data_IF_679599090280
#
_entry.id   IF_679599090280
#
_cell.length_a   1.000
_cell.length_b   1.000
_cell.length_c   1.000
_cell.angle_alpha   90.00
_cell.angle_beta   90.00
_cell.angle_gamma   90.00
#
_symmetry.space_group_name_H-M   'P 1'
#
loop_
_entity.id
_entity.type
_entity.pdbx_description
1 polymer ?
2 non-polymer ?
3 water ?
#
# COMPACT_ATOMS: atom_id res chain seq x y z
N UNK A 2 21.30 3.17 -13.09
CA UNK A 2 19.84 3.46 -13.27
C UNK A 2 19.22 2.47 -14.26
N UNK A 3 19.67 1.21 -14.27
CA UNK A 3 19.20 0.16 -15.22
C UNK A 3 17.71 -0.10 -15.00
N UNK A 4 16.94 -0.27 -16.10
CA UNK A 4 15.46 -0.42 -16.10
C UNK A 4 15.00 -1.29 -17.26
N UNK A 5 13.73 -1.71 -17.25
CA UNK A 5 13.01 -2.37 -18.38
C UNK A 5 11.74 -1.58 -18.67
N UNK A 6 11.23 -1.66 -19.89
CA UNK A 6 10.00 -0.94 -20.33
C UNK A 6 8.82 -1.91 -20.27
N UNK A 7 7.79 -1.54 -19.51
CA UNK A 7 6.58 -2.38 -19.27
C UNK A 7 5.35 -1.56 -19.67
N UNK A 8 4.40 -2.17 -20.35
CA UNK A 8 3.11 -1.56 -20.78
C UNK A 8 2.04 -2.64 -20.66
N UNK A 9 0.76 -2.26 -20.64
CA UNK A 9 -0.35 -3.24 -20.68
C UNK A 9 -0.95 -3.25 -22.09
N UNK A 10 -0.26 -2.64 -23.04
CA UNK A 10 -0.68 -2.54 -24.46
C UNK A 10 0.50 -1.99 -25.27
N UNK A 11 0.98 -2.73 -26.28
CA UNK A 11 2.08 -2.29 -27.19
C UNK A 11 1.66 -1.00 -27.90
N UNK A 12 0.35 -0.75 -27.97
CA UNK A 12 -0.29 0.53 -28.43
C UNK A 12 0.12 1.70 -27.52
N UNK A 13 0.01 1.53 -26.20
CA UNK A 13 0.26 2.60 -25.18
C UNK A 13 1.76 2.83 -25.01
N UNK A 14 2.14 4.01 -24.50
CA UNK A 14 3.53 4.36 -24.08
C UNK A 14 3.86 3.61 -22.80
N UNK A 15 5.01 2.91 -22.75
CA UNK A 15 5.36 2.10 -21.57
C UNK A 15 5.88 2.94 -20.39
N UNK A 16 5.91 2.31 -19.21
CA UNK A 16 6.50 2.85 -17.96
C UNK A 16 7.87 2.20 -17.78
N UNK A 17 8.83 2.96 -17.25
CA UNK A 17 10.19 2.49 -16.93
C UNK A 17 10.12 1.83 -15.55
N UNK A 18 10.54 0.56 -15.47
CA UNK A 18 10.53 -0.26 -14.22
C UNK A 18 11.99 -0.53 -13.85
N UNK A 19 12.51 0.10 -12.77
CA UNK A 19 13.89 -0.13 -12.35
C UNK A 19 14.18 -1.58 -11.96
N UNK A 20 15.38 -2.05 -12.30
CA UNK A 20 15.93 -3.39 -11.93
C UNK A 20 16.71 -3.28 -10.61
N UNK A 21 16.93 -4.41 -9.95
CA UNK A 21 17.71 -4.51 -8.70
C UNK A 21 19.20 -4.49 -9.06
N UNK A 22 20.07 -4.50 -8.05
CA UNK A 22 21.55 -4.41 -8.21
C UNK A 22 22.07 -5.69 -8.88
N UNK A 23 21.35 -6.80 -8.72
CA UNK A 23 21.75 -8.14 -9.25
C UNK A 23 21.21 -8.34 -10.66
N UNK A 24 20.50 -7.35 -11.21
CA UNK A 24 20.03 -7.36 -12.61
C UNK A 24 18.63 -7.97 -12.77
N UNK A 25 18.03 -8.48 -11.69
CA UNK A 25 16.63 -9.00 -11.69
C UNK A 25 15.66 -7.81 -11.58
N UNK A 26 14.36 -8.08 -11.69
CA UNK A 26 13.26 -7.10 -11.45
C UNK A 26 12.30 -7.73 -10.46
N UNK A 27 11.93 -7.02 -9.38
CA UNK A 27 10.93 -7.49 -8.39
C UNK A 27 9.54 -7.37 -9.02
N UNK A 28 8.70 -8.38 -8.85
CA UNK A 28 7.27 -8.32 -9.23
C UNK A 28 6.62 -7.11 -8.52
N UNK A 29 7.03 -6.82 -7.30
CA UNK A 29 6.48 -5.70 -6.47
C UNK A 29 6.71 -4.35 -7.18
N UNK A 30 7.87 -4.16 -7.83
CA UNK A 30 8.16 -2.96 -8.65
C UNK A 30 7.14 -2.84 -9.79
N UNK A 31 6.75 -3.96 -10.41
CA UNK A 31 5.75 -4.00 -11.51
C UNK A 31 4.34 -3.74 -10.95
N UNK A 32 3.95 -4.43 -9.87
CA UNK A 32 2.56 -4.39 -9.33
C UNK A 32 2.27 -3.01 -8.72
N UNK A 33 3.28 -2.28 -8.26
CA UNK A 33 3.15 -0.87 -7.83
C UNK A 33 2.55 -0.02 -8.96
N UNK A 34 2.92 -0.30 -10.21
CA UNK A 34 2.43 0.43 -11.41
C UNK A 34 1.23 -0.29 -12.03
N UNK A 35 1.19 -1.62 -11.92
CA UNK A 35 0.17 -2.49 -12.56
C UNK A 35 -0.42 -3.44 -11.51
N UNK A 36 -1.21 -2.91 -10.54
CA UNK A 36 -1.79 -3.77 -9.51
C UNK A 36 -2.57 -4.93 -10.13
N UNK A 37 -2.32 -6.16 -9.64
CA UNK A 37 -2.99 -7.39 -10.10
C UNK A 37 -2.17 -8.19 -11.10
N UNK A 38 -1.08 -7.62 -11.63
CA UNK A 38 -0.20 -8.27 -12.63
C UNK A 38 0.33 -9.59 -12.06
N UNK A 39 0.25 -10.66 -12.85
CA UNK A 39 0.72 -12.02 -12.47
C UNK A 39 1.93 -12.44 -13.32
N UNK A 40 2.39 -11.61 -14.26
CA UNK A 40 3.65 -11.87 -14.99
C UNK A 40 3.87 -10.95 -16.17
N UNK A 41 5.00 -11.14 -16.85
CA UNK A 41 5.41 -10.38 -18.06
C UNK A 41 5.55 -11.33 -19.25
N UNK A 42 5.20 -10.86 -20.44
CA UNK A 42 5.53 -11.51 -21.73
C UNK A 42 6.12 -10.47 -22.70
N UNK A 43 6.87 -10.93 -23.70
CA UNK A 43 7.47 -10.10 -24.77
C UNK A 43 7.44 -10.87 -26.10
N UNK A 44 7.50 -10.14 -27.22
CA UNK A 44 7.68 -10.76 -28.56
C UNK A 44 9.15 -11.17 -28.69
N UNK A 45 9.41 -12.47 -28.85
CA UNK A 45 10.74 -13.01 -29.21
C UNK A 45 11.09 -12.45 -30.58
N UNK A 46 12.15 -11.61 -30.71
CA UNK A 46 12.48 -11.00 -32.00
C UNK A 46 12.91 -12.03 -33.07
N UNK A 47 13.32 -13.24 -32.66
CA UNK A 47 13.78 -14.33 -33.58
C UNK A 47 12.56 -15.08 -34.13
N UNK A 48 11.72 -15.63 -33.26
CA UNK A 48 10.54 -16.46 -33.63
C UNK A 48 9.35 -15.57 -34.05
N UNK A 49 9.34 -14.31 -33.58
CA UNK A 49 8.20 -13.37 -33.71
C UNK A 49 6.98 -13.90 -32.93
N UNK A 50 7.20 -14.82 -31.99
CA UNK A 50 6.14 -15.37 -31.11
C UNK A 50 6.28 -14.75 -29.72
N UNK A 51 5.15 -14.63 -29.01
CA UNK A 51 5.11 -14.13 -27.62
C UNK A 51 5.77 -15.18 -26.70
N UNK A 52 6.45 -14.70 -25.66
CA UNK A 52 7.36 -15.50 -24.80
C UNK A 52 7.25 -14.98 -23.36
N UNK A 53 7.29 -15.90 -22.39
CA UNK A 53 7.10 -15.60 -20.96
C UNK A 53 8.40 -15.29 -20.27
N UNK A 54 8.34 -14.43 -19.24
CA UNK A 54 9.48 -14.12 -18.33
C UNK A 54 9.40 -15.09 -17.14
N UNK A 55 10.54 -15.69 -16.75
CA UNK A 55 10.64 -16.58 -15.58
C UNK A 55 10.31 -15.78 -14.32
N UNK A 56 9.52 -16.36 -13.41
CA UNK A 56 9.03 -15.72 -12.16
C UNK A 56 9.07 -16.73 -11.02
N UNK A 57 9.96 -16.53 -10.06
CA UNK A 57 10.18 -17.41 -8.88
C UNK A 57 10.16 -16.53 -7.61
N UNK A 58 9.14 -16.69 -6.76
CA UNK A 58 9.06 -16.07 -5.42
C UNK A 58 9.16 -14.54 -5.56
N UNK A 59 8.32 -13.98 -6.43
CA UNK A 59 8.19 -12.52 -6.63
C UNK A 59 9.39 -11.90 -7.34
N UNK A 60 10.28 -12.72 -7.94
CA UNK A 60 11.49 -12.25 -8.65
C UNK A 60 11.38 -12.61 -10.13
N UNK A 61 11.39 -11.61 -11.01
CA UNK A 61 11.40 -11.76 -12.48
C UNK A 61 12.86 -11.87 -12.94
N UNK A 62 13.18 -12.90 -13.72
CA UNK A 62 14.55 -13.20 -14.20
C UNK A 62 14.64 -12.81 -15.68
N UNK A 63 15.72 -12.13 -16.06
CA UNK A 63 15.99 -11.69 -17.45
C UNK A 63 16.03 -12.93 -18.35
N UNK A 64 15.57 -12.82 -19.61
CA UNK A 64 15.92 -13.81 -20.63
C UNK A 64 17.43 -14.10 -20.65
N UNK A 65 17.82 -15.30 -21.08
CA UNK A 65 19.23 -15.74 -21.25
C UNK A 65 20.00 -14.67 -22.04
N UNK A 66 19.34 -14.09 -23.05
CA UNK A 66 19.89 -13.05 -23.94
C UNK A 66 19.95 -11.68 -23.25
N UNK A 67 19.49 -11.57 -22.00
CA UNK A 67 19.40 -10.29 -21.26
C UNK A 67 18.07 -9.60 -21.51
N UNK A 68 17.76 -8.57 -20.71
CA UNK A 68 16.51 -7.76 -20.82
C UNK A 68 16.44 -7.06 -22.19
N UNK A 69 17.60 -6.63 -22.70
CA UNK A 69 17.73 -5.92 -23.99
C UNK A 69 16.96 -4.61 -23.98
N UNK A 70 16.42 -4.22 -25.14
CA UNK A 70 15.67 -2.95 -25.33
C UNK A 70 14.21 -3.27 -25.63
N UNK A 71 13.74 -4.44 -25.20
CA UNK A 71 12.40 -4.98 -25.55
C UNK A 71 11.32 -4.27 -24.71
N UNK A 72 10.12 -4.15 -25.27
CA UNK A 72 8.89 -3.73 -24.55
C UNK A 72 8.26 -5.00 -23.97
N UNK A 73 8.07 -5.03 -22.65
CA UNK A 73 7.42 -6.15 -21.93
C UNK A 73 5.96 -5.77 -21.67
N UNK A 74 5.07 -6.76 -21.73
CA UNK A 74 3.60 -6.59 -21.54
C UNK A 74 3.19 -7.35 -20.26
N UNK A 75 2.36 -6.74 -19.42
CA UNK A 75 1.87 -7.38 -18.17
C UNK A 75 0.71 -8.32 -18.52
N UNK A 76 0.63 -9.46 -17.82
CA UNK A 76 -0.54 -10.37 -17.81
C UNK A 76 -1.33 -10.16 -16.53
N UNK A 77 -2.65 -10.16 -16.63
CA UNK A 77 -3.60 -10.17 -15.50
C UNK A 77 -4.39 -11.49 -15.52
N UNK A 78 -4.89 -11.97 -14.36
CA UNK A 78 -5.95 -12.98 -14.36
C UNK A 78 -7.26 -12.38 -14.89
N UNK A 79 -8.32 -13.21 -14.99
CA UNK A 79 -9.65 -12.80 -15.53
C UNK A 79 -10.65 -12.71 -14.36
N UNK B 1 10.99 21.40 9.16
CA UNK B 1 12.47 21.25 8.97
C UNK B 1 12.86 19.76 9.08
N UNK B 2 13.20 19.13 7.94
CA UNK B 2 13.62 17.70 7.80
C UNK B 2 13.34 17.19 6.37
N UNK B 3 14.08 16.17 5.93
CA UNK B 3 14.08 15.67 4.53
C UNK B 3 12.68 15.12 4.18
N UNK B 4 12.21 15.42 2.96
CA UNK B 4 10.86 15.07 2.46
C UNK B 4 10.90 14.85 0.94
N UNK B 5 9.82 14.31 0.38
CA UNK B 5 9.56 14.22 -1.09
C UNK B 5 8.19 14.85 -1.35
N UNK B 6 7.97 15.35 -2.57
CA UNK B 6 6.70 15.99 -2.97
C UNK B 6 5.85 14.97 -3.73
N UNK B 7 4.62 14.73 -3.25
CA UNK B 7 3.69 13.72 -3.81
C UNK B 7 2.38 14.43 -4.14
N UNK B 8 1.79 14.11 -5.29
CA UNK B 8 0.49 14.63 -5.77
C UNK B 8 -0.24 13.51 -6.47
N UNK B 9 -1.56 13.62 -6.67
CA UNK B 9 -2.32 12.62 -7.46
C UNK B 9 -2.60 13.21 -8.84
N UNK B 10 -1.95 14.32 -9.18
CA UNK B 10 -2.11 15.04 -10.47
C UNK B 10 -1.01 16.10 -10.56
N UNK B 11 -0.17 16.06 -11.60
CA UNK B 11 0.89 17.08 -11.86
C UNK B 11 0.25 18.46 -11.99
N UNK B 12 -1.04 18.50 -12.33
CA UNK B 12 -1.93 19.71 -12.33
C UNK B 12 -2.03 20.30 -10.92
N UNK B 13 -2.32 19.48 -9.91
CA UNK B 13 -2.58 19.90 -8.50
C UNK B 13 -1.25 20.26 -7.81
N UNK B 14 -1.33 21.05 -6.74
CA UNK B 14 -0.19 21.36 -5.82
C UNK B 14 0.08 20.12 -4.96
N UNK B 15 1.36 19.67 -4.87
CA UNK B 15 1.70 18.47 -4.11
C UNK B 15 1.70 18.68 -2.59
N UNK B 16 1.69 17.56 -1.85
CA UNK B 16 1.88 17.48 -0.38
C UNK B 16 3.31 17.06 -0.09
N UNK B 17 3.90 17.58 0.98
CA UNK B 17 5.25 17.19 1.45
C UNK B 17 5.12 15.93 2.29
N UNK B 18 5.84 14.86 1.91
CA UNK B 18 5.82 13.54 2.60
C UNK B 18 7.19 13.32 3.23
N UNK B 19 7.30 13.38 4.57
CA UNK B 19 8.58 13.19 5.25
C UNK B 19 9.19 11.80 5.00
N UNK B 20 10.52 11.75 4.87
CA UNK B 20 11.34 10.52 4.75
C UNK B 20 11.79 10.07 6.15
N UNK B 21 12.18 8.80 6.27
CA UNK B 21 12.72 8.21 7.51
C UNK B 21 14.18 8.62 7.66
N UNK B 22 14.80 8.25 8.78
CA UNK B 22 16.20 8.64 9.11
C UNK B 22 17.18 7.95 8.14
N UNK B 23 16.78 6.80 7.57
CA UNK B 23 17.63 5.98 6.66
C UNK B 23 17.44 6.44 5.20
N UNK B 24 16.60 7.45 4.96
CA UNK B 24 16.44 8.08 3.63
C UNK B 24 15.32 7.44 2.81
N UNK B 25 14.68 6.38 3.31
CA UNK B 25 13.52 5.73 2.66
C UNK B 25 12.26 6.54 2.99
N UNK B 26 11.13 6.18 2.36
CA UNK B 26 9.79 6.74 2.65
C UNK B 26 8.85 5.56 2.91
N UNK B 27 8.11 5.58 4.02
CA UNK B 27 7.11 4.52 4.34
C UNK B 27 5.89 4.73 3.46
N UNK B 28 5.35 3.66 2.89
CA UNK B 28 4.05 3.69 2.18
C UNK B 28 2.97 4.25 3.11
N UNK B 29 3.05 3.95 4.41
CA UNK B 29 2.07 4.39 5.43
C UNK B 29 2.03 5.93 5.50
N UNK B 30 3.19 6.59 5.40
CA UNK B 30 3.28 8.07 5.35
C UNK B 30 2.51 8.60 4.13
N UNK B 31 2.59 7.91 2.98
CA UNK B 31 1.86 8.28 1.74
C UNK B 31 0.36 8.00 1.90
N UNK B 32 -0.02 6.82 2.38
CA UNK B 32 -1.45 6.38 2.42
C UNK B 32 -2.23 7.20 3.45
N UNK B 33 -1.57 7.74 4.47
CA UNK B 33 -2.16 8.69 5.44
C UNK B 33 -2.75 9.90 4.68
N UNK B 34 -2.07 10.36 3.62
CA UNK B 34 -2.50 11.51 2.79
C UNK B 34 -3.30 11.02 1.56
N UNK B 35 -2.99 9.83 1.05
CA UNK B 35 -3.59 9.27 -0.18
C UNK B 35 -4.09 7.84 0.09
N UNK B 36 -5.16 7.68 0.89
CA UNK B 36 -5.68 6.35 1.19
C UNK B 36 -5.96 5.57 -0.10
N UNK B 37 -5.51 4.32 -0.17
CA UNK B 37 -5.71 3.41 -1.32
C UNK B 37 -4.48 3.33 -2.23
N UNK B 38 -3.52 4.24 -2.09
CA UNK B 38 -2.32 4.33 -2.95
C UNK B 38 -1.57 2.99 -2.90
N UNK B 39 -1.17 2.48 -4.07
CA UNK B 39 -0.44 1.20 -4.22
C UNK B 39 0.99 1.45 -4.74
N UNK B 40 1.37 2.69 -5.02
CA UNK B 40 2.76 3.02 -5.41
C UNK B 40 2.95 4.45 -5.87
N UNK B 41 4.20 4.79 -6.18
CA UNK B 41 4.61 6.12 -6.73
C UNK B 41 5.22 5.92 -8.12
N UNK B 42 4.98 6.89 -9.00
CA UNK B 42 5.73 7.04 -10.28
C UNK B 42 6.17 8.51 -10.42
N UNK B 43 7.17 8.77 -11.26
CA UNK B 43 7.65 10.14 -11.60
C UNK B 43 8.01 10.20 -13.07
N UNK B 44 8.02 11.41 -13.63
CA UNK B 44 8.51 11.65 -15.01
C UNK B 44 10.03 11.62 -14.96
N UNK B 45 10.66 10.69 -15.68
CA UNK B 45 12.12 10.72 -15.97
C UNK B 45 12.38 11.98 -16.79
N UNK B 46 13.14 12.97 -16.25
CA UNK B 46 13.36 14.22 -16.97
C UNK B 46 14.15 14.05 -18.30
N UNK B 47 14.86 12.93 -18.45
CA UNK B 47 15.69 12.63 -19.66
C UNK B 47 14.80 12.04 -20.77
N UNK B 48 14.11 10.94 -20.48
CA UNK B 48 13.24 10.22 -21.45
C UNK B 48 11.88 10.92 -21.63
N UNK B 49 11.46 11.70 -20.61
CA UNK B 49 10.11 12.32 -20.51
C UNK B 49 9.05 11.21 -20.39
N UNK B 50 9.46 10.00 -20.01
CA UNK B 50 8.55 8.85 -19.77
C UNK B 50 8.39 8.65 -18.26
N UNK B 51 7.24 8.12 -17.87
CA UNK B 51 6.93 7.82 -16.46
C UNK B 51 7.78 6.61 -16.03
N UNK B 52 8.18 6.59 -14.76
CA UNK B 52 9.13 5.63 -14.16
C UNK B 52 8.64 5.29 -12.75
N UNK B 53 8.76 4.03 -12.35
CA UNK B 53 8.20 3.50 -11.09
C UNK B 53 9.22 3.59 -9.96
N UNK B 54 8.73 3.77 -8.74
CA UNK B 54 9.54 3.74 -7.49
C UNK B 54 9.49 2.31 -6.95
N UNK B 55 10.64 1.76 -6.55
CA UNK B 55 10.73 0.42 -5.92
C UNK B 55 9.96 0.44 -4.59
N UNK B 56 9.21 -0.63 -4.32
CA UNK B 56 8.35 -0.80 -3.12
C UNK B 56 8.46 -2.24 -2.61
N UNK B 57 9.06 -2.41 -1.44
CA UNK B 57 9.29 -3.73 -0.78
C UNK B 57 8.79 -3.65 0.67
N UNK B 58 7.73 -4.39 1.01
CA UNK B 58 7.21 -4.56 2.39
C UNK B 58 6.89 -3.17 2.97
N UNK B 59 6.11 -2.38 2.25
CA UNK B 59 5.61 -1.06 2.69
C UNK B 59 6.70 0.01 2.75
N UNK B 60 7.87 -0.24 2.16
CA UNK B 60 9.02 0.71 2.15
C UNK B 60 9.31 1.13 0.71
N UNK B 61 9.19 2.43 0.41
CA UNK B 61 9.54 3.05 -0.90
C UNK B 61 11.02 3.40 -0.88
N UNK B 62 11.76 2.96 -1.90
CA UNK B 62 13.22 3.17 -2.03
C UNK B 62 13.48 4.24 -3.09
N UNK B 63 14.38 5.17 -2.77
CA UNK B 63 14.77 6.29 -3.67
C UNK B 63 15.31 5.70 -4.97
N UNK B 64 15.10 6.36 -6.12
CA UNK B 64 15.89 6.09 -7.32
C UNK B 64 17.40 6.07 -7.00
N UNK B 65 18.19 5.33 -7.78
CA UNK B 65 19.67 5.22 -7.67
C UNK B 65 20.26 6.63 -7.62
N UNK B 66 19.69 7.55 -8.39
CA UNK B 66 20.10 8.98 -8.50
C UNK B 66 19.63 9.79 -7.29
N UNK B 67 18.93 9.18 -6.33
CA UNK B 67 18.36 9.86 -5.15
C UNK B 67 16.97 10.40 -5.45
N UNK B 68 16.24 10.83 -4.40
CA UNK B 68 14.86 11.40 -4.51
C UNK B 68 14.88 12.68 -5.36
N UNK B 69 15.95 13.47 -5.24
CA UNK B 69 16.11 14.77 -5.92
C UNK B 69 15.02 15.75 -5.51
N UNK B 70 14.62 16.61 -6.45
CA UNK B 70 13.59 17.67 -6.25
C UNK B 70 12.37 17.35 -7.11
N UNK B 71 12.17 16.07 -7.43
CA UNK B 71 11.13 15.62 -8.40
C UNK B 71 9.76 15.62 -7.72
N UNK B 72 8.71 15.82 -8.51
CA UNK B 72 7.29 15.62 -8.13
C UNK B 72 6.94 14.15 -8.40
N UNK B 73 6.50 13.42 -7.38
CA UNK B 73 6.06 12.01 -7.47
C UNK B 73 4.53 11.98 -7.54
N UNK B 74 3.99 11.02 -8.28
CA UNK B 74 2.52 10.84 -8.49
C UNK B 74 2.11 9.50 -7.89
N UNK B 75 1.00 9.45 -7.17
CA UNK B 75 0.47 8.20 -6.56
C UNK B 75 -0.28 7.41 -7.63
N UNK B 76 -0.18 6.07 -7.58
CA UNK B 76 -1.03 5.13 -8.34
C UNK B 76 -2.08 4.55 -7.40
N UNK B 77 -3.30 4.39 -7.92
CA UNK B 77 -4.42 3.66 -7.28
C UNK B 77 -4.75 2.44 -8.13
N UNK B 78 -5.32 1.37 -7.54
CA UNK B 78 -5.96 0.31 -8.33
C UNK B 78 -7.24 0.85 -9.00
N UNK B 79 -7.86 0.03 -9.88
CA UNK B 79 -9.06 0.36 -10.69
C UNK B 79 -10.29 -0.34 -10.09
N UNK C 2 -1.83 18.08 30.54
CA UNK C 2 -0.48 18.49 30.02
C UNK C 2 -0.47 18.46 28.47
N UNK C 3 0.58 17.92 27.82
CA UNK C 3 0.93 18.24 26.41
C UNK C 3 -0.17 17.71 25.48
N UNK C 4 -0.50 18.49 24.45
CA UNK C 4 -1.59 18.23 23.47
C UNK C 4 -1.22 18.84 22.12
N UNK C 5 -1.99 18.49 21.08
CA UNK C 5 -1.96 19.13 19.73
C UNK C 5 -3.38 19.57 19.38
N UNK C 6 -3.53 20.57 18.51
CA UNK C 6 -4.85 21.08 18.06
C UNK C 6 -5.18 20.45 16.71
N UNK C 7 -6.34 19.79 16.62
CA UNK C 7 -6.81 19.06 15.41
C UNK C 7 -8.19 19.61 15.03
N UNK C 8 -8.42 19.83 13.74
CA UNK C 8 -9.71 20.28 13.17
C UNK C 8 -9.92 19.57 11.83
N UNK C 9 -11.14 19.54 11.29
CA UNK C 9 -11.39 18.98 9.95
C UNK C 9 -11.58 20.14 8.96
N UNK C 10 -11.23 21.35 9.38
CA UNK C 10 -11.38 22.61 8.58
C UNK C 10 -10.67 23.73 9.34
N UNK C 11 -9.68 24.38 8.72
CA UNK C 11 -8.95 25.55 9.31
C UNK C 11 -9.96 26.66 9.61
N UNK C 12 -11.11 26.65 8.94
CA UNK C 12 -12.31 27.50 9.19
C UNK C 12 -12.86 27.25 10.60
N UNK C 13 -13.06 25.97 10.98
CA UNK C 13 -13.70 25.55 12.26
C UNK C 13 -12.72 25.73 13.42
N UNK C 14 -13.25 25.81 14.65
CA UNK C 14 -12.45 25.81 15.91
C UNK C 14 -11.96 24.39 16.16
N UNK C 15 -10.64 24.20 16.44
CA UNK C 15 -10.09 22.87 16.65
C UNK C 15 -10.41 22.26 18.03
N UNK C 16 -10.19 20.95 18.15
CA UNK C 16 -10.27 20.17 19.42
C UNK C 16 -8.83 19.92 19.90
N UNK C 17 -8.62 19.92 21.21
CA UNK C 17 -7.32 19.58 21.85
C UNK C 17 -7.23 18.06 21.94
N UNK C 18 -6.16 17.48 21.39
CA UNK C 18 -5.90 16.02 21.36
C UNK C 18 -4.67 15.75 22.23
N UNK C 19 -4.82 15.13 23.43
CA UNK C 19 -3.69 14.85 24.29
C UNK C 19 -2.66 13.89 23.66
N UNK C 20 -1.38 14.14 23.94
CA UNK C 20 -0.23 13.29 23.54
C UNK C 20 0.05 12.27 24.66
N UNK C 21 0.79 11.20 24.32
CA UNK C 21 1.22 10.15 25.27
C UNK C 21 2.44 10.67 26.03
N UNK C 22 2.95 9.89 27.00
CA UNK C 22 4.08 10.30 27.88
C UNK C 22 5.37 10.38 27.05
N UNK C 23 5.45 9.66 25.93
CA UNK C 23 6.66 9.60 25.07
C UNK C 23 6.61 10.70 24.00
N UNK C 24 5.56 11.53 23.99
CA UNK C 24 5.45 12.70 23.10
C UNK C 24 4.76 12.39 21.77
N UNK C 25 4.40 11.13 21.51
CA UNK C 25 3.61 10.71 20.32
C UNK C 25 2.13 11.01 20.57
N UNK C 26 1.30 10.82 19.54
CA UNK C 26 -0.18 10.92 19.62
C UNK C 26 -0.76 9.65 19.03
N UNK C 27 -1.67 8.97 19.75
CA UNK C 27 -2.35 7.75 19.25
C UNK C 27 -3.39 8.18 18.21
N UNK C 28 -3.47 7.45 17.10
CA UNK C 28 -4.56 7.64 16.10
C UNK C 28 -5.91 7.48 16.81
N UNK C 29 -6.01 6.57 17.78
CA UNK C 29 -7.26 6.27 18.53
C UNK C 29 -7.75 7.52 19.26
N UNK C 30 -6.85 8.33 19.83
CA UNK C 30 -7.18 9.63 20.46
C UNK C 30 -7.84 10.57 19.43
N UNK C 31 -7.35 10.56 18.19
CA UNK C 31 -7.92 11.40 17.08
C UNK C 31 -9.26 10.83 16.63
N UNK C 32 -9.36 9.52 16.39
CA UNK C 32 -10.56 8.88 15.78
C UNK C 32 -11.74 8.91 16.77
N UNK C 33 -11.46 8.97 18.08
CA UNK C 33 -12.50 9.19 19.11
C UNK C 33 -13.26 10.49 18.83
N UNK C 34 -12.58 11.53 18.35
CA UNK C 34 -13.18 12.85 18.01
C UNK C 34 -13.55 12.90 16.52
N UNK C 35 -12.80 12.21 15.67
CA UNK C 35 -12.95 12.25 14.19
C UNK C 35 -13.03 10.83 13.64
N UNK C 36 -14.13 10.10 13.89
CA UNK C 36 -14.26 8.73 13.41
C UNK C 36 -14.04 8.69 11.88
N UNK C 37 -13.22 7.74 11.42
CA UNK C 37 -12.91 7.52 10.00
C UNK C 37 -11.58 8.14 9.57
N UNK C 38 -10.99 9.02 10.40
CA UNK C 38 -9.74 9.74 10.09
C UNK C 38 -8.64 8.72 9.77
N UNK C 39 -7.89 8.93 8.69
CA UNK C 39 -6.81 8.04 8.22
C UNK C 39 -5.45 8.75 8.33
N UNK C 40 -5.40 10.01 8.74
CA UNK C 40 -4.12 10.72 9.00
C UNK C 40 -4.30 12.19 9.31
N UNK C 41 -3.17 12.86 9.60
CA UNK C 41 -3.09 14.32 9.86
C UNK C 41 -2.20 14.98 8.82
N UNK C 42 -2.53 16.22 8.43
CA UNK C 42 -1.64 17.11 7.66
C UNK C 42 -1.65 18.50 8.30
N UNK C 43 -0.62 19.31 8.03
CA UNK C 43 -0.49 20.72 8.50
C UNK C 43 0.15 21.57 7.41
N UNK C 44 -0.07 22.88 7.47
CA UNK C 44 0.65 23.84 6.58
C UNK C 44 2.06 24.00 7.14
N UNK C 45 3.07 23.62 6.34
CA UNK C 45 4.50 23.91 6.62
C UNK C 45 4.66 25.42 6.60
N UNK C 46 5.00 26.07 7.74
CA UNK C 46 5.12 27.53 7.78
C UNK C 46 6.26 28.08 6.89
N UNK C 47 7.23 27.24 6.51
CA UNK C 47 8.39 27.61 5.66
C UNK C 47 7.97 27.62 4.18
N UNK C 48 7.47 26.49 3.68
CA UNK C 48 7.09 26.30 2.24
C UNK C 48 5.71 26.90 1.98
N UNK C 49 4.86 27.02 3.01
CA UNK C 49 3.41 27.36 2.91
C UNK C 49 2.66 26.26 2.13
N UNK C 50 3.24 25.06 2.05
CA UNK C 50 2.62 23.87 1.43
C UNK C 50 2.14 22.92 2.54
N UNK C 51 1.12 22.12 2.22
CA UNK C 51 0.59 21.10 3.15
C UNK C 51 1.63 19.97 3.27
N UNK C 52 1.72 19.38 4.47
CA UNK C 52 2.77 18.41 4.86
C UNK C 52 2.11 17.33 5.73
N UNK C 53 2.52 16.08 5.55
CA UNK C 53 1.90 14.91 6.21
C UNK C 53 2.60 14.59 7.51
N UNK C 54 1.83 14.02 8.45
CA UNK C 54 2.36 13.48 9.73
C UNK C 54 2.65 12.00 9.52
N UNK C 55 3.82 11.52 9.96
CA UNK C 55 4.18 10.08 9.90
C UNK C 55 3.22 9.29 10.80
N UNK C 56 2.79 8.13 10.31
CA UNK C 56 1.81 7.23 10.98
C UNK C 56 2.26 5.77 10.79
N UNK C 57 2.64 5.12 11.89
CA UNK C 57 3.09 3.70 11.93
C UNK C 57 2.31 2.97 13.03
N UNK C 58 1.45 2.03 12.63
CA UNK C 58 0.75 1.09 13.57
C UNK C 58 -0.04 1.90 14.60
N UNK C 59 -0.89 2.81 14.12
CA UNK C 59 -1.80 3.62 14.94
C UNK C 59 -1.10 4.67 15.77
N UNK C 60 0.19 4.95 15.51
CA UNK C 60 0.99 5.96 16.28
C UNK C 60 1.40 7.09 15.34
N UNK C 61 0.95 8.31 15.65
CA UNK C 61 1.34 9.55 14.93
C UNK C 61 2.61 10.10 15.56
N UNK C 62 3.64 10.38 14.74
CA UNK C 62 4.97 10.85 15.18
C UNK C 62 5.10 12.35 14.86
N UNK C 63 5.60 13.13 15.82
CA UNK C 63 5.80 14.59 15.70
C UNK C 63 6.74 14.85 14.52
N UNK C 64 6.54 15.97 13.78
CA UNK C 64 7.58 16.48 12.90
C UNK C 64 8.93 16.56 13.62
N UNK C 65 10.04 16.46 12.87
CA UNK C 65 11.44 16.56 13.38
C UNK C 65 11.57 17.84 14.22
N UNK C 66 10.90 18.91 13.77
CA UNK C 66 10.88 20.25 14.43
C UNK C 66 9.97 20.26 15.68
N UNK C 67 9.31 19.15 16.00
CA UNK C 67 8.33 19.05 17.11
C UNK C 67 6.93 19.41 16.65
N UNK C 68 5.92 19.09 17.48
CA UNK C 68 4.48 19.39 17.21
C UNK C 68 4.26 20.90 17.08
N UNK C 69 5.01 21.70 17.85
CA UNK C 69 4.92 23.17 17.86
C UNK C 69 3.54 23.63 18.31
N UNK C 70 3.07 24.75 17.77
CA UNK C 70 1.76 25.38 18.13
C UNK C 70 0.81 25.30 16.93
N UNK C 71 1.04 24.34 16.03
CA UNK C 71 0.38 24.28 14.71
C UNK C 71 -1.02 23.70 14.87
N UNK C 72 -1.94 24.11 13.99
CA UNK C 72 -3.27 23.47 13.79
C UNK C 72 -3.09 22.33 12.77
N UNK C 73 -3.44 21.11 13.17
CA UNK C 73 -3.40 19.90 12.31
C UNK C 73 -4.81 19.64 11.77
N UNK C 74 -4.88 19.13 10.54
CA UNK C 74 -6.15 18.84 9.82
C UNK C 74 -6.23 17.33 9.60
N UNK C 75 -7.41 16.73 9.84
CA UNK C 75 -7.63 15.28 9.63
C UNK C 75 -7.90 15.03 8.15
N UNK C 76 -7.40 13.89 7.64
CA UNK C 76 -7.76 13.36 6.30
C UNK C 76 -8.74 12.20 6.49
N UNK C 77 -9.75 12.14 5.61
CA UNK C 77 -10.69 11.02 5.49
C UNK C 77 -10.49 10.38 4.11
N UNK C 78 -10.82 9.08 3.95
CA UNK C 78 -11.02 8.50 2.62
C UNK C 78 -12.29 9.08 1.95
N UNK C 79 -12.61 8.64 0.73
CA UNK C 79 -13.91 8.90 0.06
C UNK C 79 -14.83 7.66 0.17
N UNK D 3 -15.71 7.89 42.10
CA UNK D 3 -16.52 6.62 41.94
C UNK D 3 -17.21 6.59 40.58
N UNK D 4 -17.53 7.76 40.00
CA UNK D 4 -18.25 7.92 38.71
C UNK D 4 -17.80 9.18 37.98
N UNK D 5 -18.19 9.32 36.71
CA UNK D 5 -18.06 10.57 35.90
C UNK D 5 -19.44 10.91 35.36
N UNK D 6 -19.68 12.18 35.05
CA UNK D 6 -20.97 12.67 34.49
C UNK D 6 -20.84 12.79 32.97
N UNK D 7 -21.73 12.12 32.24
CA UNK D 7 -21.73 12.07 30.76
C UNK D 7 -23.11 12.54 30.27
N UNK D 8 -23.12 13.35 29.22
CA UNK D 8 -24.35 13.88 28.57
C UNK D 8 -24.08 13.96 27.07
N UNK D 9 -25.10 14.09 26.23
CA UNK D 9 -24.91 14.31 24.77
C UNK D 9 -25.22 15.78 24.45
N UNK D 10 -25.28 16.62 25.48
CA UNK D 10 -25.52 18.09 25.38
C UNK D 10 -25.29 18.71 26.76
N UNK D 11 -24.37 19.68 26.88
CA UNK D 11 -24.09 20.40 28.16
C UNK D 11 -25.37 21.08 28.64
N UNK D 12 -26.31 21.34 27.72
CA UNK D 12 -27.71 21.82 27.96
C UNK D 12 -28.48 20.80 28.82
N UNK D 13 -28.45 19.52 28.44
CA UNK D 13 -29.24 18.42 29.08
C UNK D 13 -28.62 18.01 30.42
N UNK D 14 -29.42 17.37 31.29
CA UNK D 14 -28.96 16.77 32.58
C UNK D 14 -28.16 15.51 32.28
N UNK D 15 -26.94 15.36 32.84
CA UNK D 15 -26.10 14.20 32.55
C UNK D 15 -26.51 12.94 33.30
N UNK D 16 -25.98 11.80 32.84
CA UNK D 16 -26.09 10.46 33.49
C UNK D 16 -24.78 10.18 34.23
N UNK D 17 -24.86 9.51 35.38
CA UNK D 17 -23.68 9.08 36.17
C UNK D 17 -23.18 7.76 35.58
N UNK D 18 -21.90 7.72 35.19
CA UNK D 18 -21.24 6.54 34.58
C UNK D 18 -20.18 6.04 35.56
N UNK D 19 -20.40 4.88 36.22
CA UNK D 19 -19.40 4.35 37.16
C UNK D 19 -18.05 4.03 36.50
N UNK D 20 -16.97 4.28 37.25
CA UNK D 20 -15.57 3.93 36.89
C UNK D 20 -15.23 2.55 37.43
N UNK D 21 -14.18 1.93 36.88
CA UNK D 21 -13.65 0.61 37.33
C UNK D 21 -12.79 0.84 38.58
N UNK D 22 -12.30 -0.24 39.18
CA UNK D 22 -11.50 -0.20 40.44
C UNK D 22 -10.16 0.48 40.19
N UNK D 23 -9.66 0.43 38.93
CA UNK D 23 -8.33 0.97 38.55
C UNK D 23 -8.46 2.45 38.14
N UNK D 24 -9.66 3.02 38.19
CA UNK D 24 -9.91 4.45 37.96
C UNK D 24 -10.22 4.77 36.51
N UNK D 25 -10.18 3.80 35.60
CA UNK D 25 -10.59 3.95 34.18
C UNK D 25 -12.12 3.88 34.08
N UNK D 26 -12.65 4.15 32.89
CA UNK D 26 -14.09 3.97 32.55
C UNK D 26 -14.16 3.11 31.28
N UNK D 27 -14.96 2.05 31.29
CA UNK D 27 -15.17 1.19 30.10
C UNK D 27 -16.07 1.94 29.11
N UNK D 28 -15.73 1.90 27.83
CA UNK D 28 -16.61 2.43 26.76
C UNK D 28 -17.97 1.73 26.85
N UNK D 29 -17.99 0.44 27.20
CA UNK D 29 -19.24 -0.38 27.31
C UNK D 29 -20.19 0.23 28.35
N UNK D 30 -19.68 0.73 29.46
CA UNK D 30 -20.48 1.45 30.50
C UNK D 30 -21.16 2.68 29.86
N UNK D 31 -20.46 3.40 28.98
CA UNK D 31 -20.99 4.61 28.28
C UNK D 31 -22.01 4.18 27.22
N UNK D 32 -21.69 3.19 26.39
CA UNK D 32 -22.52 2.80 25.21
C UNK D 32 -23.83 2.15 25.69
N UNK D 33 -23.85 1.54 26.87
CA UNK D 33 -25.09 1.04 27.52
C UNK D 33 -26.11 2.18 27.65
N UNK D 34 -25.66 3.41 27.95
CA UNK D 34 -26.53 4.60 28.10
C UNK D 34 -26.60 5.39 26.79
N UNK D 35 -25.52 5.36 25.98
CA UNK D 35 -25.40 6.15 24.73
C UNK D 35 -24.96 5.23 23.58
N UNK D 36 -25.85 4.33 23.12
CA UNK D 36 -25.51 3.40 22.05
C UNK D 36 -24.98 4.17 20.82
N UNK D 37 -23.84 3.73 20.28
CA UNK D 37 -23.20 4.32 19.08
C UNK D 37 -22.06 5.27 19.42
N UNK D 38 -21.90 5.67 20.69
CA UNK D 38 -20.87 6.61 21.14
C UNK D 38 -19.48 6.08 20.75
N UNK D 39 -18.63 6.93 20.18
CA UNK D 39 -17.27 6.58 19.70
C UNK D 39 -16.21 7.32 20.52
N UNK D 40 -16.59 8.17 21.49
CA UNK D 40 -15.63 8.84 22.38
C UNK D 40 -16.27 9.88 23.28
N UNK D 41 -15.46 10.45 24.18
CA UNK D 41 -15.84 11.54 25.12
C UNK D 41 -14.97 12.77 24.83
N UNK D 42 -15.54 13.97 25.01
CA UNK D 42 -14.80 15.25 25.05
C UNK D 42 -15.30 16.07 26.25
N UNK D 43 -14.49 17.03 26.72
CA UNK D 43 -14.83 17.96 27.82
C UNK D 43 -14.21 19.33 27.55
N UNK D 44 -14.77 20.38 28.18
CA UNK D 44 -14.17 21.73 28.18
C UNK D 44 -12.97 21.74 29.13
N UNK D 45 -11.77 21.98 28.59
CA UNK D 45 -10.52 22.19 29.36
C UNK D 45 -10.74 23.44 30.20
N UNK D 46 -10.75 23.34 31.55
CA UNK D 46 -11.01 24.50 32.40
C UNK D 46 -9.91 25.57 32.32
N UNK D 47 -8.72 25.23 31.82
CA UNK D 47 -7.58 26.20 31.64
C UNK D 47 -7.76 26.99 30.34
N UNK D 48 -7.85 26.30 29.20
CA UNK D 48 -7.92 26.89 27.84
C UNK D 48 -9.34 27.37 27.52
N UNK D 49 -10.34 26.80 28.19
CA UNK D 49 -11.80 26.98 27.92
C UNK D 49 -12.12 26.41 26.53
N UNK D 50 -11.26 25.55 25.98
CA UNK D 50 -11.46 24.87 24.67
C UNK D 50 -11.84 23.41 24.90
N UNK D 51 -12.54 22.79 23.95
CA UNK D 51 -12.92 21.36 24.01
C UNK D 51 -11.68 20.49 23.81
N UNK D 52 -11.65 19.34 24.49
CA UNK D 52 -10.49 18.43 24.61
C UNK D 52 -10.98 16.98 24.64
N UNK D 53 -10.24 16.07 24.02
CA UNK D 53 -10.63 14.65 23.85
C UNK D 53 -10.11 13.78 24.99
N UNK D 54 -10.85 12.73 25.30
CA UNK D 54 -10.44 11.67 26.27
C UNK D 54 -9.73 10.56 25.48
N UNK D 55 -8.60 10.07 26.01
CA UNK D 55 -7.86 8.93 25.41
C UNK D 55 -8.74 7.67 25.46
N UNK D 56 -8.75 6.89 24.39
CA UNK D 56 -9.55 5.64 24.24
C UNK D 56 -8.70 4.56 23.55
N UNK D 57 -8.37 3.50 24.28
CA UNK D 57 -7.53 2.36 23.81
C UNK D 57 -8.25 1.06 24.16
N UNK D 58 -8.69 0.31 23.15
CA UNK D 58 -9.26 -1.06 23.30
C UNK D 58 -10.45 -1.01 24.25
N UNK D 59 -11.41 -0.11 24.00
CA UNK D 59 -12.67 0.03 24.74
C UNK D 59 -12.49 0.56 26.15
N UNK D 60 -11.31 1.12 26.47
CA UNK D 60 -11.00 1.68 27.82
C UNK D 60 -10.75 3.18 27.68
N UNK D 61 -11.56 3.99 28.36
CA UNK D 61 -11.39 5.46 28.46
C UNK D 61 -10.45 5.78 29.62
N UNK D 62 -9.40 6.57 29.36
CA UNK D 62 -8.37 6.92 30.36
C UNK D 62 -8.60 8.36 30.84
N UNK D 63 -8.53 8.57 32.15
CA UNK D 63 -8.70 9.88 32.79
C UNK D 63 -7.66 10.84 32.24
N UNK D 64 -8.00 12.14 32.08
CA UNK D 64 -6.96 13.17 31.91
C UNK D 64 -5.85 13.04 32.97
N UNK D 65 -4.64 13.49 32.63
CA UNK D 65 -3.45 13.52 33.53
C UNK D 65 -3.86 14.16 34.87
N UNK D 66 -4.70 15.19 34.81
CA UNK D 66 -5.21 15.96 35.97
C UNK D 66 -6.30 15.19 36.72
N UNK D 67 -6.69 14.00 36.27
CA UNK D 67 -7.79 13.20 36.84
C UNK D 67 -9.11 13.56 36.18
N UNK D 68 -10.15 12.73 36.40
CA UNK D 68 -11.52 12.93 35.87
C UNK D 68 -12.10 14.26 36.40
N UNK D 69 -11.80 14.58 37.66
CA UNK D 69 -12.39 15.70 38.40
C UNK D 69 -13.91 15.56 38.50
N UNK D 70 -14.61 16.69 38.51
CA UNK D 70 -16.08 16.77 38.63
C UNK D 70 -16.63 17.37 37.33
N UNK D 71 -15.93 17.16 36.21
CA UNK D 71 -16.27 17.74 34.90
C UNK D 71 -17.45 16.98 34.28
N UNK D 72 -18.22 17.69 33.46
CA UNK D 72 -19.26 17.11 32.56
C UNK D 72 -18.57 16.70 31.26
N UNK D 73 -18.66 15.42 30.89
CA UNK D 73 -18.12 14.84 29.64
C UNK D 73 -19.27 14.73 28.64
N UNK D 74 -18.95 14.96 27.36
CA UNK D 74 -19.93 14.92 26.24
C UNK D 74 -19.55 13.76 25.32
N UNK D 75 -20.54 12.98 24.88
CA UNK D 75 -20.31 11.83 23.95
C UNK D 75 -20.20 12.37 22.53
N UNK D 76 -19.33 11.76 21.72
CA UNK D 76 -19.26 11.94 20.25
C UNK D 76 -19.91 10.72 19.60
N UNK D 77 -20.67 10.97 18.52
CA UNK D 77 -21.22 9.94 17.61
C UNK D 77 -20.59 10.11 16.24
N UNK D 78 -20.51 9.04 15.42
CA UNK D 78 -20.25 9.19 13.99
C UNK D 78 -21.44 9.85 13.29
N UNK D 79 -21.29 10.15 11.99
CA UNK D 79 -22.36 10.70 11.13
C UNK D 79 -23.01 9.53 10.40
N UNK E 2 17.72 -19.77 -26.00
CA UNK E 2 17.63 -20.66 -24.80
C UNK E 2 16.42 -21.60 -24.90
N UNK E 3 16.53 -22.79 -24.29
CA UNK E 3 15.55 -23.90 -24.46
C UNK E 3 14.20 -23.48 -23.88
N UNK E 4 13.11 -23.84 -24.56
CA UNK E 4 11.72 -23.50 -24.23
C UNK E 4 10.77 -24.61 -24.69
N UNK E 5 9.51 -24.56 -24.24
CA UNK E 5 8.39 -25.40 -24.73
C UNK E 5 7.25 -24.48 -25.15
N UNK E 6 6.39 -24.94 -26.07
CA UNK E 6 5.24 -24.15 -26.58
C UNK E 6 3.99 -24.60 -25.83
N UNK E 7 3.30 -23.64 -25.20
CA UNK E 7 2.10 -23.88 -24.35
C UNK E 7 0.97 -23.00 -24.89
N UNK E 8 -0.24 -23.55 -24.97
CA UNK E 8 -1.47 -22.87 -25.40
C UNK E 8 -2.63 -23.40 -24.56
N UNK E 9 -3.76 -22.70 -24.50
CA UNK E 9 -4.97 -23.21 -23.81
C UNK E 9 -5.97 -23.70 -24.86
N UNK E 10 -5.50 -23.85 -26.11
CA UNK E 10 -6.32 -24.33 -27.26
C UNK E 10 -5.36 -24.59 -28.43
N UNK E 11 -5.33 -25.82 -28.97
CA UNK E 11 -4.53 -26.20 -30.17
C UNK E 11 -4.91 -25.29 -31.34
N UNK E 12 -6.13 -24.73 -31.31
CA UNK E 12 -6.67 -23.69 -32.24
C UNK E 12 -5.82 -22.42 -32.16
N UNK E 13 -5.55 -21.91 -30.94
CA UNK E 13 -4.85 -20.62 -30.69
C UNK E 13 -3.34 -20.77 -30.95
N UNK E 14 -2.65 -19.65 -31.20
CA UNK E 14 -1.17 -19.56 -31.29
C UNK E 14 -0.58 -19.69 -29.89
N UNK E 15 0.42 -20.58 -29.69
CA UNK E 15 0.99 -20.80 -28.36
C UNK E 15 1.96 -19.70 -27.89
N UNK E 16 2.26 -19.69 -26.59
CA UNK E 16 3.30 -18.85 -25.94
C UNK E 16 4.53 -19.72 -25.70
N UNK E 17 5.72 -19.13 -25.82
CA UNK E 17 7.01 -19.81 -25.52
C UNK E 17 7.26 -19.72 -24.01
N UNK E 18 7.45 -20.86 -23.36
CA UNK E 18 7.69 -20.98 -21.90
C UNK E 18 9.12 -21.48 -21.69
N UNK E 19 10.05 -20.64 -21.21
CA UNK E 19 11.43 -21.07 -20.99
C UNK E 19 11.56 -22.20 -19.95
N UNK E 20 12.50 -23.11 -20.19
CA UNK E 20 12.89 -24.21 -19.27
C UNK E 20 14.04 -23.76 -18.37
N UNK E 21 14.26 -24.47 -17.27
CA UNK E 21 15.38 -24.23 -16.32
C UNK E 21 16.65 -24.85 -16.89
N UNK E 22 17.78 -24.66 -16.21
CA UNK E 22 19.12 -25.13 -16.68
C UNK E 22 19.17 -26.66 -16.67
N UNK E 23 18.36 -27.31 -15.82
CA UNK E 23 18.34 -28.78 -15.63
C UNK E 23 17.35 -29.43 -16.61
N UNK E 24 16.68 -28.63 -17.45
CA UNK E 24 15.81 -29.12 -18.54
C UNK E 24 14.36 -29.26 -18.11
N UNK E 25 14.04 -29.02 -16.84
CA UNK E 25 12.65 -29.02 -16.31
C UNK E 25 11.99 -27.68 -16.65
N UNK E 26 10.69 -27.55 -16.37
CA UNK E 26 9.90 -26.29 -16.51
C UNK E 26 9.19 -26.06 -15.17
N UNK E 27 9.31 -24.87 -14.60
CA UNK E 27 8.59 -24.51 -13.35
C UNK E 27 7.12 -24.27 -13.69
N UNK E 28 6.21 -24.77 -12.85
CA UNK E 28 4.76 -24.46 -12.96
C UNK E 28 4.58 -22.93 -12.91
N UNK E 29 5.39 -22.23 -12.10
CA UNK E 29 5.32 -20.76 -11.91
C UNK E 29 5.55 -20.04 -13.25
N UNK E 30 6.47 -20.53 -14.09
CA UNK E 30 6.71 -19.99 -15.46
C UNK E 30 5.42 -20.11 -16.29
N UNK E 31 4.68 -21.22 -16.16
CA UNK E 31 3.40 -21.45 -16.89
C UNK E 31 2.30 -20.56 -16.32
N UNK E 32 2.14 -20.50 -14.99
CA UNK E 32 1.01 -19.81 -14.32
C UNK E 32 1.15 -18.28 -14.49
N UNK E 33 2.37 -17.77 -14.67
CA UNK E 33 2.62 -16.36 -15.02
C UNK E 33 1.86 -15.98 -16.30
N UNK E 34 1.78 -16.91 -17.27
CA UNK E 34 1.08 -16.70 -18.56
C UNK E 34 -0.36 -17.24 -18.48
N UNK E 35 -0.59 -18.29 -17.68
CA UNK E 35 -1.89 -18.99 -17.59
C UNK E 35 -2.29 -19.13 -16.11
N UNK E 36 -2.65 -18.01 -15.44
CA UNK E 36 -3.03 -18.08 -14.03
C UNK E 36 -4.16 -19.10 -13.82
N UNK E 37 -3.99 -19.97 -12.81
CA UNK E 37 -4.96 -21.01 -12.44
C UNK E 37 -4.62 -22.39 -12.99
N UNK E 38 -3.67 -22.49 -13.91
CA UNK E 38 -3.26 -23.75 -14.57
C UNK E 38 -2.82 -24.76 -13.49
N UNK E 39 -3.32 -26.00 -13.58
CA UNK E 39 -3.00 -27.10 -12.63
C UNK E 39 -2.20 -28.21 -13.32
N UNK E 40 -1.91 -28.10 -14.62
CA UNK E 40 -1.06 -29.08 -15.32
C UNK E 40 -0.97 -28.87 -16.82
N UNK E 41 -0.14 -29.67 -17.49
CA UNK E 41 0.04 -29.70 -18.96
C UNK E 41 -0.36 -31.08 -19.49
N UNK E 42 -0.96 -31.11 -20.68
CA UNK E 42 -1.17 -32.35 -21.48
C UNK E 42 -0.74 -32.09 -22.93
N UNK E 43 -0.45 -33.15 -23.68
CA UNK E 43 -0.13 -33.11 -25.13
C UNK E 43 -0.72 -34.34 -25.83
N UNK E 44 -0.94 -34.22 -27.13
CA UNK E 44 -1.38 -35.36 -27.98
C UNK E 44 -0.19 -36.30 -28.19
N UNK E 45 -0.29 -37.53 -27.73
CA UNK E 45 0.61 -38.65 -28.08
C UNK E 45 0.48 -38.87 -29.59
N UNK E 46 1.55 -38.63 -30.39
CA UNK E 46 1.47 -38.79 -31.84
C UNK E 46 1.21 -40.23 -32.29
N UNK E 47 1.46 -41.22 -31.43
CA UNK E 47 1.29 -42.68 -31.73
C UNK E 47 -0.18 -43.07 -31.51
N UNK E 48 -0.72 -42.84 -30.31
CA UNK E 48 -2.10 -43.22 -29.92
C UNK E 48 -3.11 -42.19 -30.45
N UNK E 49 -2.68 -40.95 -30.70
CA UNK E 49 -3.53 -39.78 -31.03
C UNK E 49 -4.43 -39.45 -29.83
N UNK E 50 -4.07 -39.92 -28.63
CA UNK E 50 -4.78 -39.62 -27.37
C UNK E 50 -3.97 -38.60 -26.56
N UNK E 51 -4.64 -37.83 -25.70
CA UNK E 51 -4.00 -36.88 -24.77
C UNK E 51 -3.21 -37.65 -23.71
N UNK E 52 -2.10 -37.06 -23.28
CA UNK E 52 -1.12 -37.63 -22.33
C UNK E 52 -0.66 -36.52 -21.38
N UNK E 53 -0.50 -36.86 -20.11
CA UNK E 53 -0.20 -35.90 -19.04
C UNK E 53 1.29 -35.73 -18.83
N UNK E 54 1.70 -34.53 -18.43
CA UNK E 54 3.10 -34.21 -18.02
C UNK E 54 3.20 -34.43 -16.51
N UNK E 55 4.27 -35.09 -16.07
CA UNK E 55 4.54 -35.33 -14.63
C UNK E 55 4.76 -33.98 -13.94
N UNK E 56 4.19 -33.82 -12.73
CA UNK E 56 4.24 -32.57 -11.94
C UNK E 56 4.45 -32.92 -10.45
N UNK E 57 5.62 -32.57 -9.92
CA UNK E 57 6.04 -32.84 -8.51
C UNK E 57 6.56 -31.54 -7.90
N UNK E 58 5.85 -31.00 -6.91
CA UNK E 58 6.28 -29.83 -6.09
C UNK E 58 6.58 -28.66 -7.03
N UNK E 59 5.62 -28.31 -7.89
CA UNK E 59 5.69 -27.14 -8.79
C UNK E 59 6.70 -27.30 -9.92
N UNK E 60 7.20 -28.51 -10.14
CA UNK E 60 8.21 -28.81 -11.21
C UNK E 60 7.59 -29.75 -12.24
N UNK E 61 7.50 -29.31 -13.50
CA UNK E 61 7.04 -30.11 -14.65
C UNK E 61 8.25 -30.85 -15.24
N UNK E 62 8.14 -32.17 -15.42
CA UNK E 62 9.22 -33.05 -15.93
C UNK E 62 8.91 -33.43 -17.37
N UNK E 63 9.92 -33.37 -18.24
CA UNK E 63 9.82 -33.72 -19.67
C UNK E 63 9.36 -35.17 -19.79
N UNK E 64 8.55 -35.52 -20.82
CA UNK E 64 8.39 -36.92 -21.22
C UNK E 64 9.74 -37.63 -21.35
N UNK E 65 9.76 -38.95 -21.16
CA UNK E 65 10.94 -39.83 -21.31
C UNK E 65 11.62 -39.54 -22.65
N UNK E 66 10.82 -39.28 -23.69
CA UNK E 66 11.26 -38.99 -25.07
C UNK E 66 11.79 -37.55 -25.21
N UNK E 67 11.75 -36.76 -24.13
CA UNK E 67 12.12 -35.32 -24.15
C UNK E 67 10.92 -34.46 -24.50
N UNK E 68 11.05 -33.13 -24.32
CA UNK E 68 9.98 -32.13 -24.63
C UNK E 68 9.65 -32.17 -26.12
N UNK E 69 10.65 -32.40 -26.97
CA UNK E 69 10.49 -32.45 -28.44
C UNK E 69 10.02 -31.12 -28.98
N UNK E 70 9.23 -31.15 -30.06
CA UNK E 70 8.72 -29.93 -30.76
C UNK E 70 7.21 -29.84 -30.57
N UNK E 71 6.67 -30.46 -29.52
CA UNK E 71 5.23 -30.65 -29.31
C UNK E 71 4.60 -29.35 -28.78
N UNK E 72 3.32 -29.14 -29.11
CA UNK E 72 2.45 -28.10 -28.50
C UNK E 72 1.82 -28.72 -27.25
N UNK E 73 2.04 -28.09 -26.09
CA UNK E 73 1.46 -28.50 -24.79
C UNK E 73 0.23 -27.63 -24.51
N UNK E 74 -0.78 -28.23 -23.87
CA UNK E 74 -2.07 -27.57 -23.53
C UNK E 74 -2.18 -27.50 -22.00
N UNK E 75 -2.61 -26.36 -21.47
CA UNK E 75 -2.81 -26.18 -20.00
C UNK E 75 -4.17 -26.79 -19.62
N UNK E 76 -4.23 -27.39 -18.43
CA UNK E 76 -5.49 -27.81 -17.76
C UNK E 76 -5.80 -26.81 -16.65
N UNK E 77 -7.08 -26.46 -16.51
CA UNK E 77 -7.64 -25.67 -15.39
C UNK E 77 -8.60 -26.55 -14.60
N UNK E 78 -8.81 -26.28 -13.29
CA UNK E 78 -9.96 -26.84 -12.57
C UNK E 78 -11.26 -26.21 -13.08
N UNK E 79 -12.40 -26.62 -12.51
CA UNK E 79 -13.72 -25.95 -12.70
C UNK E 79 -14.06 -25.11 -11.47
#
# INVERSE_FOLDING_TARGET
MSEYIRVTEDENDEPIEIPSEDDGTVLLSTVTAQFPGACGLRYRNPVSQCMRGVRLVEGILHAPDAGWGNLVYVVNYPKD
MSEYIRVTEDENDEPIEIPSEDDGTVLLSTVTAQFPGACGLRYRNPVSQCMRGVRLVEGILHAPDAGWGNLVYVVNYPKD
MSEYIRVTEDENDEPIEIPSEDDGTVLLSTVTAQFPGACGLRYRNPVSQCMRGVRLVEGILHAPDAGWGNLVYVVNYPKD
MSEYIRVTEDENDEPIEIPSEDDGTVLLSTVTAQFPGACGLRYRNPVSQCMRGVRLVEGILHAPDAGWGNLVYVVNYPKD
MSEYIRVTEDENDEPIEIPSEDDGTVLLSTVTAQFPGACGLRYRNPVSQCMRGVRLVEGILHAPDAGWGNLVYVVNYPKD
#
